data_IF_294537223384
#
_entry.id   IF_294537223384
#
_cell.length_a   1.000
_cell.length_b   1.000
_cell.length_c   1.000
_cell.angle_alpha   90.00
_cell.angle_beta   90.00
_cell.angle_gamma   90.00
#
_symmetry.space_group_name_H-M   'P 1'
#
loop_
_entity.id
_entity.type
_entity.pdbx_description
1 polymer ?
#
# COMPACT_ATOMS: atom_id res chain seq x y z
N UNK A 1 -25.01 3.70 -7.75
CA UNK A 1 -23.92 4.43 -8.56
C UNK A 1 -22.95 3.73 -9.58
N UNK A 2 -22.94 3.67 -10.84
CA UNK A 2 -22.68 2.91 -11.51
C UNK A 2 -20.91 2.68 -11.52
N UNK A 3 -20.67 1.53 -11.56
CA UNK A 3 -19.04 1.53 -11.50
C UNK A 3 -18.33 1.85 -12.75
N UNK A 4 -18.90 2.16 -13.71
CA UNK A 4 -19.04 3.60 -14.47
C UNK A 4 -17.61 5.03 -14.62
N UNK A 5 -19.10 5.34 -13.66
CA UNK A 5 -18.07 6.40 -13.26
C UNK A 5 -17.55 6.93 -12.05
N UNK A 6 -16.96 6.09 -10.93
CA UNK A 6 -15.75 5.37 -10.67
C UNK A 6 -14.15 5.66 -11.38
N UNK A 7 -14.30 4.82 -12.70
CA UNK A 7 -13.61 4.35 -13.65
C UNK A 7 -13.34 5.19 -14.00
N UNK A 8 -14.08 6.50 -14.40
CA UNK A 8 -13.76 7.59 -15.24
C UNK A 8 -12.93 8.32 -14.18
N UNK A 9 -13.07 8.96 -13.40
CA UNK A 9 -12.58 9.87 -12.42
C UNK A 9 -11.09 9.08 -12.12
N UNK A 10 -10.65 7.99 -12.23
CA UNK A 10 -9.43 7.49 -11.68
C UNK A 10 -8.63 7.72 -12.33
N UNK A 11 -8.78 7.30 -13.69
CA UNK A 11 -8.42 7.17 -15.06
C UNK A 11 -7.03 8.60 -15.71
N UNK A 12 -8.36 9.60 -15.21
CA UNK A 12 -7.64 11.31 -15.14
C UNK A 12 -6.38 11.99 -14.98
N UNK A 13 -5.80 11.27 -13.71
CA UNK A 13 -4.87 10.83 -13.33
C UNK A 13 -5.46 12.66 -12.07
N UNK A 14 -6.37 12.92 -11.48
CA UNK A 14 -7.07 13.35 -10.65
C UNK A 14 -6.33 12.78 -9.53
N UNK A 15 -5.70 14.04 -8.47
CA UNK A 15 -5.49 13.66 -7.05
C UNK A 15 -6.37 13.33 -6.61
N UNK A 16 -6.23 11.83 -5.93
CA UNK A 16 -7.37 12.05 -4.93
C UNK A 16 -7.79 12.96 -4.03
N UNK A 17 -8.90 13.19 -4.07
CA UNK A 17 -9.29 14.45 -2.95
C UNK A 17 -9.38 14.20 -1.64
N UNK A 18 -9.44 12.91 -1.37
CA UNK A 18 -9.41 12.15 -0.14
C UNK A 18 -7.62 12.33 0.65
N UNK A 19 -6.78 12.49 -0.20
CA UNK A 19 -5.52 12.48 0.00
C UNK A 19 -5.41 13.97 1.13
N UNK A 20 -5.91 14.81 0.31
CA UNK A 20 -6.63 16.35 0.98
C UNK A 20 -6.62 16.62 2.48
N UNK A 21 -7.37 15.40 3.00
CA UNK A 21 -7.94 15.28 4.18
C UNK A 21 -6.85 14.85 5.16
N UNK A 22 -5.81 14.20 4.78
CA UNK A 22 -4.22 13.85 5.20
C UNK A 22 -3.25 15.11 5.22
N UNK A 23 -3.41 15.47 4.57
CA UNK A 23 -2.34 16.68 4.39
C UNK A 23 -2.71 17.65 5.18
N UNK A 24 -1.62 18.60 5.84
CA UNK A 24 -1.29 19.45 6.52
C UNK A 24 -2.81 20.47 6.86
N UNK A 25 -4.05 20.30 7.24
CA UNK A 25 -4.98 21.04 7.89
C UNK A 25 -6.19 21.05 6.98
N UNK A 26 -6.31 20.30 6.11
CA UNK A 26 -7.24 20.50 5.10
C UNK A 26 -8.57 19.58 4.98
N UNK A 27 -9.37 19.39 6.04
CA UNK A 27 -10.27 18.77 6.25
C UNK A 27 -12.10 19.19 5.88
N UNK A 28 -11.93 18.92 5.15
CA UNK A 28 -13.63 19.30 4.49
C UNK A 28 -14.87 19.48 5.55
N UNK A 29 -15.22 18.56 6.60
CA UNK A 29 -15.88 18.65 7.39
C UNK A 29 -16.45 18.96 8.94
N UNK A 30 -15.09 20.30 9.13
CA UNK A 30 -15.07 21.26 9.93
C UNK A 30 -15.05 20.07 11.33
N UNK A 31 -14.27 18.85 11.30
CA UNK A 31 -13.98 18.52 12.46
C UNK A 31 -12.23 19.25 12.74
N UNK A 32 -12.22 18.89 14.28
CA UNK A 32 -10.77 19.26 14.76
C UNK A 32 -9.88 19.06 13.76
N UNK A 33 -8.48 19.67 13.35
CA UNK A 33 -7.55 19.02 13.26
C UNK A 33 -6.81 17.80 13.67
N UNK A 34 -6.38 16.76 12.41
CA UNK A 34 -6.30 15.98 13.05
C UNK A 34 -4.44 16.02 13.76
N UNK A 35 -4.43 15.01 14.96
CA UNK A 35 -3.11 16.00 15.67
C UNK A 35 -2.15 15.47 14.49
N UNK A 36 -0.57 16.21 14.81
CA UNK A 36 0.58 16.41 13.99
C UNK A 36 1.07 14.86 14.14
N UNK A 37 1.05 14.13 14.74
CA UNK A 37 1.67 12.94 14.13
C UNK A 37 0.43 12.02 13.20
N UNK A 38 -0.73 12.16 12.70
CA UNK A 38 -1.44 11.50 12.51
C UNK A 38 -1.46 12.60 11.25
N UNK A 39 -0.64 13.19 10.58
CA UNK A 39 -0.42 14.41 9.38
C UNK A 39 0.31 13.37 8.57
N UNK A 40 0.25 13.43 7.04
CA UNK A 40 0.64 13.17 5.82
C UNK A 40 1.65 15.09 5.66
N UNK A 41 2.53 13.99 6.03
CA UNK A 41 3.61 15.98 5.85
C UNK A 41 4.05 15.65 4.24
N UNK A 42 4.19 16.34 3.48
CA UNK A 42 4.06 16.40 1.93
C UNK A 42 5.39 17.06 1.71
N UNK A 43 6.41 17.36 2.71
CA UNK A 43 7.70 18.11 2.54
C UNK A 43 8.22 17.09 1.26
N UNK A 44 8.82 17.96 -0.12
CA UNK A 44 10.06 17.81 -0.28
C UNK A 44 11.10 16.69 -0.31
N UNK A 45 11.50 17.21 0.92
CA UNK A 45 12.32 15.78 1.62
C UNK A 45 11.64 14.69 2.24
N UNK A 46 10.62 14.47 2.61
CA UNK A 46 10.25 13.65 3.49
C UNK A 46 9.40 12.19 2.97
N UNK A 47 9.81 12.36 1.34
CA UNK A 47 9.54 10.95 0.62
C UNK A 47 8.72 9.96 1.71
N UNK A 48 7.46 10.37 1.57
CA UNK A 48 6.57 9.25 2.68
C UNK A 48 5.27 9.41 1.78
N UNK A 49 5.40 9.18 0.69
CA UNK A 49 4.61 8.74 -0.64
C UNK A 49 5.15 7.95 -1.60
N UNK A 50 4.58 7.16 -2.26
CA UNK A 50 5.27 6.08 -3.36
C UNK A 50 4.06 5.68 -4.19
N UNK A 51 4.02 5.13 -5.45
CA UNK A 51 3.63 4.25 -5.90
C UNK A 51 4.11 3.18 -6.28
N UNK A 52 2.92 1.44 -6.35
CA UNK A 52 3.23 0.20 -6.76
C UNK A 52 3.46 0.24 -7.77
N UNK A 53 4.47 -0.87 -8.88
CA UNK A 53 4.20 -0.99 -10.14
C UNK A 53 4.89 -2.47 -9.72
N UNK A 54 3.74 -3.23 -10.84
CA UNK A 54 3.72 -4.74 -10.63
C UNK A 54 3.78 -5.24 -12.07
N UNK A 55 4.69 -5.70 -13.10
CA UNK A 55 4.64 -6.84 -13.97
C UNK A 55 5.38 -8.31 -13.64
N UNK A 56 4.79 -8.40 -12.57
CA UNK A 56 5.41 -10.26 -12.61
C UNK A 56 4.66 -10.98 -10.86
N UNK A 57 5.18 -11.85 -10.89
CA UNK A 57 4.37 -12.58 -9.85
C UNK A 57 5.75 -12.03 -8.43
N UNK A 58 7.53 -13.15 -9.11
CA UNK A 58 8.16 -12.79 -8.29
C UNK A 58 8.81 -11.19 -7.56
N UNK A 59 9.46 -11.36 -6.74
CA UNK A 59 10.64 -10.03 -6.42
C UNK A 59 10.75 -8.79 -7.66
N UNK A 60 11.10 -9.66 -8.19
CA UNK A 60 11.93 -8.58 -9.70
C UNK A 60 10.55 -8.41 -10.35
N UNK A 61 9.32 -8.99 -10.55
CA UNK A 61 7.94 -8.00 -11.11
C UNK A 61 7.24 -6.99 -10.03
N UNK A 62 7.90 -7.06 -8.85
CA UNK A 62 7.24 -5.64 -7.95
C UNK A 62 8.37 -4.47 -7.93
N UNK A 63 7.49 -3.07 -7.98
CA UNK A 63 8.43 -2.06 -7.89
C UNK A 63 7.82 -0.95 -7.21
N UNK A 64 8.88 -0.06 -6.57
CA UNK A 64 8.23 1.07 -5.62
C UNK A 64 8.91 1.99 -6.45
N UNK A 65 7.69 3.06 -6.43
CA UNK A 65 8.27 4.93 -7.12
C UNK A 65 8.34 5.57 -6.26
N UNK A 66 9.13 6.28 -5.13
CA UNK A 66 9.28 6.96 -4.30
C UNK A 66 9.11 8.57 -4.94
N UNK A 67 8.72 9.43 -3.47
CA UNK A 67 7.80 10.58 -4.10
C UNK A 67 7.12 11.18 -4.73
N UNK A 68 6.08 9.89 -5.16
CA UNK A 68 4.95 10.14 -6.44
C UNK A 68 3.70 9.17 -5.88
N UNK A 69 2.81 9.74 -6.30
CA UNK A 69 1.07 8.94 -6.15
C UNK A 69 0.67 8.39 -7.46
N UNK A 70 1.58 9.69 -8.75
CA UNK A 70 1.39 8.96 -10.31
C UNK A 70 1.50 7.71 -10.65
N UNK A 71 1.41 6.84 -11.11
CA UNK A 71 1.74 5.40 -11.35
C UNK A 71 1.29 5.44 -12.60
N UNK A 72 2.44 4.61 -12.92
CA UNK A 72 2.57 4.04 -14.51
C UNK A 72 0.89 3.66 -15.60
N UNK A 73 0.88 3.56 -16.23
CA UNK A 73 -0.52 3.72 -16.84
C UNK A 73 -0.03 1.99 -17.34
N UNK A 74 -1.48 1.33 -17.01
CA UNK A 74 -1.75 0.36 -18.04
C UNK A 74 -1.89 0.19 -19.43
N UNK A 75 -1.00 0.27 -20.07
CA UNK A 75 -0.74 -0.05 -21.81
C UNK A 75 0.18 -1.05 -22.28
N UNK A 76 -0.26 -1.57 -23.42
CA UNK A 76 0.24 -2.79 -24.17
C UNK A 76 1.47 -2.44 -24.33
N UNK A 77 1.61 -1.49 -24.43
CA UNK A 77 3.08 -0.55 -25.18
C UNK A 77 3.89 -0.17 -23.97
N UNK A 78 3.76 -0.43 -22.51
CA UNK A 78 4.43 -0.45 -21.25
C UNK A 78 4.61 -1.92 -20.51
N UNK A 79 3.26 -2.76 -21.62
CA UNK A 79 3.34 -4.44 -20.77
C UNK A 79 5.00 -4.96 -21.75
N UNK A 80 5.22 -4.48 -23.17
CA UNK A 80 6.18 -4.58 -23.80
C UNK A 80 8.28 -4.39 -23.09
N UNK A 81 7.87 -3.33 -22.08
CA UNK A 81 8.98 -2.81 -21.65
C UNK A 81 9.18 -3.09 -20.46
N UNK A 82 8.14 -3.99 -19.52
CA UNK A 82 8.39 -4.49 -18.73
C UNK A 82 8.93 -3.94 -17.37
N UNK A 83 10.02 -4.73 -17.44
CA UNK A 83 10.97 -4.46 -15.51
C UNK A 83 11.64 -3.12 -15.90
N UNK A 84 11.54 -2.47 -17.24
CA UNK A 84 11.89 -1.13 -17.16
C UNK A 84 10.50 0.00 -17.76
N UNK A 85 9.79 -0.31 -17.86
CA UNK A 85 8.45 0.71 -17.71
C UNK A 85 8.30 1.63 -16.87
N UNK A 86 8.47 1.31 -15.95
CA UNK A 86 8.37 2.68 -14.02
C UNK A 86 9.68 3.29 -14.38
N UNK A 87 10.65 2.75 -15.00
CA UNK A 87 12.12 3.88 -15.20
C UNK A 87 11.83 4.94 -16.17
N UNK A 88 11.52 4.47 -17.11
CA UNK A 88 11.08 5.16 -18.75
C UNK A 88 9.79 5.89 -18.24
N UNK A 89 8.65 5.58 -17.97
CA UNK A 89 7.92 6.13 -17.18
C UNK A 89 8.17 7.91 -16.49
N UNK A 90 8.75 7.51 -15.44
CA UNK A 90 9.09 8.65 -14.51
C UNK A 90 10.36 9.42 -14.76
N UNK A 91 11.07 8.82 -15.68
CA UNK A 91 12.76 9.82 -16.34
C UNK A 91 12.10 10.80 -17.28
N UNK A 92 10.74 10.95 -18.14
CA UNK A 92 10.21 11.42 -18.61
C UNK A 92 8.95 12.52 -18.17
N UNK A 93 8.53 11.76 -16.79
CA UNK A 93 7.55 12.35 -16.08
C UNK A 93 8.14 13.58 -15.06
N UNK A 94 9.09 13.16 -14.18
CA UNK A 94 9.54 13.55 -13.01
C UNK A 94 10.82 12.98 -12.50
N UNK A 95 12.25 13.56 -12.61
CA UNK A 95 12.99 12.90 -12.68
C UNK A 95 13.68 13.14 -11.27
N UNK A 96 12.77 13.75 -10.15
CA UNK A 96 12.96 12.86 -9.21
C UNK A 96 12.68 11.58 -8.41
N UNK A 97 11.77 11.26 -8.91
CA UNK A 97 11.39 9.74 -8.75
C UNK A 97 12.41 8.71 -8.82
N UNK A 98 12.45 8.18 -7.57
CA UNK A 98 13.64 7.20 -7.45
C UNK A 98 12.63 5.83 -7.58
N UNK A 99 12.68 4.78 -8.09
CA UNK A 99 12.20 3.96 -8.63
C UNK A 99 12.92 2.55 -7.79
N UNK A 100 12.61 1.71 -6.74
CA UNK A 100 13.28 0.62 -6.08
C UNK A 100 12.59 -0.56 -6.94
N UNK A 101 13.27 -1.52 -6.96
CA UNK A 101 12.81 -2.92 -7.48
C UNK A 101 13.25 -4.50 -6.32
N UNK A 102 12.22 -5.36 -6.38
CA UNK A 102 12.75 -6.53 -5.44
C UNK A 102 11.83 -6.12 -4.37
N UNK A 103 11.51 -7.15 -3.19
CA UNK A 103 10.40 -6.97 -2.04
C UNK A 103 11.73 -6.96 -1.11
N UNK A 104 12.53 -7.27 -0.71
CA UNK A 104 13.53 -6.86 -0.04
C UNK A 104 14.14 -5.55 0.62
N UNK A 105 14.74 -4.87 -1.12
CA UNK A 105 14.38 -3.36 -1.46
C UNK A 105 13.05 -2.51 -0.76
N UNK A 106 12.68 -2.90 -1.42
CA UNK A 106 11.21 -2.00 -1.08
C UNK A 106 11.00 -2.55 0.53
N UNK A 107 11.35 -3.75 1.34
CA UNK A 107 10.86 -3.36 2.92
C UNK A 107 12.06 -2.28 3.48
N UNK A 108 13.04 -2.38 2.81
CA UNK A 108 14.02 -1.86 3.72
C UNK A 108 13.93 0.05 3.18
N UNK A 109 13.33 0.05 2.40
CA UNK A 109 13.09 1.09 1.69
C UNK A 109 11.93 2.09 2.30
N UNK A 110 10.76 0.94 2.74
CA UNK A 110 9.19 1.41 4.12
C UNK A 110 9.73 1.33 5.13
N UNK A 111 11.06 0.76 5.43
CA UNK A 111 11.30 0.87 7.16
C UNK A 111 12.05 2.35 7.39
N UNK A 112 13.47 2.75 6.02
CA UNK A 112 13.76 3.88 6.08
C UNK A 112 12.64 5.32 5.93
N UNK A 113 11.85 4.72 5.53
CA UNK A 113 10.78 5.84 5.65
C UNK A 113 10.26 6.52 6.67
N UNK A 114 9.82 4.77 7.41
CA UNK A 114 9.21 5.22 8.98
C UNK A 114 9.88 5.84 9.96
N UNK A 115 11.53 5.86 9.64
CA UNK A 115 11.89 6.43 10.48
C UNK A 115 11.87 8.01 10.79
N UNK A 116 11.87 8.70 9.40
CA UNK A 116 11.37 9.92 9.56
C UNK A 116 9.84 10.65 9.13
N UNK A 117 8.79 9.35 9.13
CA UNK A 117 7.54 9.64 8.97
C UNK A 117 6.61 8.68 9.70
N UNK A 118 5.53 8.99 10.55
CA UNK A 118 4.37 8.49 11.59
C UNK A 118 3.36 7.72 10.60
N UNK A 119 3.31 7.86 8.97
CA UNK A 119 2.27 7.32 8.03
C UNK A 119 2.94 7.65 6.73
N UNK A 120 2.97 6.87 5.92
CA UNK A 120 3.01 6.43 4.55
C UNK A 120 2.00 6.86 3.74
N UNK A 121 1.48 7.60 2.58
CA UNK A 121 0.43 6.90 1.82
C UNK A 121 1.20 6.39 0.44
N UNK A 122 1.09 5.03 0.84
CA UNK A 122 1.03 4.42 -0.88
C UNK A 122 0.13 4.22 -1.91
N UNK A 123 0.15 4.58 -2.81
CA UNK A 123 -0.72 4.21 -4.21
C UNK A 123 -0.50 2.19 -4.42
N UNK A 124 -1.39 1.59 -4.40
CA UNK A 124 -1.63 0.45 -5.03
C UNK A 124 -1.66 0.19 -6.56
N UNK A 125 -1.59 -0.36 -7.49
CA UNK A 125 -1.35 -0.68 -9.11
C UNK A 125 -2.70 -1.59 -9.15
N UNK A 126 -4.06 -1.64 -8.95
CA UNK A 126 -4.99 -1.77 -9.01
C UNK A 126 -5.66 -2.70 -10.61
N UNK A 127 -4.59 -2.24 -11.67
CA UNK A 127 -4.75 -3.14 -13.14
C UNK A 127 -4.08 -4.01 -12.96
N UNK A 128 -2.80 -4.32 -12.41
CA UNK A 128 -2.28 -5.75 -11.91
C UNK A 128 -3.04 -6.57 -11.23
N UNK A 129 -4.01 -6.27 -10.22
CA UNK A 129 -4.85 -6.98 -9.32
C UNK A 129 -6.32 -7.79 -10.55
N UNK A 130 -6.87 -6.50 -11.28
CA UNK A 130 -7.81 -6.86 -11.79
C UNK A 130 -7.45 -7.37 -13.84
N UNK A 131 -6.39 -7.33 -13.67
CA UNK A 131 -6.06 -7.97 -15.11
C UNK A 131 -6.25 -9.24 -14.47
N UNK A 132 -5.63 -10.02 -13.27
CA UNK A 132 -5.33 -11.24 -12.71
C UNK A 132 -7.12 -11.81 -11.80
N UNK A 133 -8.12 -11.26 -12.71
CA UNK A 133 -9.48 -11.84 -12.02
C UNK A 133 -9.57 -11.26 -11.02
N UNK A 134 -8.51 -10.28 -10.17
CA UNK A 134 -8.92 -9.75 -8.44
C UNK A 134 -8.76 -11.23 -7.49
N UNK A 135 -7.87 -12.11 -7.95
CA UNK A 135 -7.04 -12.87 -7.24
C UNK A 135 -6.35 -12.24 -6.08
N UNK A 136 -6.36 -12.71 -5.28
CA UNK A 136 -5.64 -11.98 -3.53
C UNK A 136 -4.03 -12.01 -3.67
N UNK A 137 -3.22 -12.99 -4.08
CA UNK A 137 -2.11 -13.20 -4.74
C UNK A 137 -1.75 -12.33 -5.40
N UNK A 138 -2.40 -11.27 -6.23
CA UNK A 138 -2.01 -10.00 -7.14
C UNK A 138 -2.49 -8.54 -6.50
N UNK A 139 -3.08 -8.89 -5.41
CA UNK A 139 -3.61 -7.76 -4.48
C UNK A 139 -2.81 -6.79 -4.32
N UNK A 140 -3.13 -5.87 -3.28
CA UNK A 140 -2.19 -5.09 -2.32
C UNK A 140 -0.87 -5.68 -1.87
N UNK A 141 0.32 -5.73 -1.91
CA UNK A 141 1.61 -6.41 -1.48
C UNK A 141 1.47 -5.89 0.11
N UNK A 142 1.86 -7.40 0.88
CA UNK A 142 1.90 -6.81 2.31
C UNK A 142 3.10 -7.81 2.25
N UNK A 143 4.17 -7.01 2.45
CA UNK A 143 5.57 -8.26 3.14
C UNK A 143 5.91 -8.32 4.44
N UNK A 144 6.44 -9.45 4.76
CA UNK A 144 6.46 -9.53 5.93
C UNK A 144 8.05 -10.06 6.24
N UNK A 145 8.53 -10.04 7.74
CA UNK A 145 9.45 -11.09 8.17
C UNK A 145 9.67 -11.37 8.89
N UNK A 146 9.63 -13.09 9.08
CA UNK A 146 9.02 -14.08 10.31
C UNK A 146 9.71 -13.81 11.41
N UNK A 147 11.65 -14.20 10.55
CA UNK A 147 12.25 -14.50 11.68
C UNK A 147 12.67 -12.68 12.46
N UNK A 148 12.09 -11.73 11.64
CA UNK A 148 12.33 -10.06 12.35
C UNK A 148 11.21 -10.47 13.29
N UNK A 149 10.31 -10.36 13.05
CA UNK A 149 8.44 -10.65 13.94
C UNK A 149 8.99 -11.42 15.28
N UNK A 150 9.59 -12.71 15.25
CA UNK A 150 10.12 -13.44 16.04
C UNK A 150 11.21 -13.18 16.91
N UNK A 151 12.52 -12.40 16.13
CA UNK A 151 13.63 -11.82 17.04
C UNK A 151 13.03 -10.36 17.80
N UNK A 152 12.00 -9.80 17.34
CA UNK A 152 12.17 -8.39 18.10
C UNK A 152 11.14 -7.87 18.19
N UNK A 153 10.02 -8.94 17.93
CA UNK A 153 8.56 -8.10 17.82
C UNK A 153 7.79 -7.37 16.83
N UNK A 154 8.80 -6.70 15.89
CA UNK A 154 8.29 -5.79 14.83
C UNK A 154 7.08 -6.63 14.18
N UNK A 155 6.15 -6.48 14.32
CA UNK A 155 4.39 -7.16 13.39
C UNK A 155 4.04 -6.14 12.46
N UNK A 156 4.15 -6.47 11.10
CA UNK A 156 2.66 -5.61 10.41
C UNK A 156 1.42 -5.45 10.29
N UNK A 157 0.26 -5.09 10.53
CA UNK A 157 -1.21 -5.85 10.64
C UNK A 157 -1.22 -4.93 9.41
N UNK A 158 -2.71 -5.81 8.60
CA UNK A 158 -3.30 -5.27 7.52
C UNK A 158 -4.51 -5.48 7.54
N UNK A 159 -5.31 -3.62 7.56
CA UNK A 159 -6.74 -3.84 8.17
C UNK A 159 -7.46 -3.40 6.78
N UNK A 160 -8.67 -4.47 6.89
CA UNK A 160 -9.30 -4.26 5.49
C UNK A 160 -10.73 -4.53 5.71
N UNK A 161 -11.93 -4.33 5.57
CA UNK A 161 -13.27 -4.64 5.06
C UNK A 161 -13.57 -5.51 4.63
N UNK A 162 -12.89 -6.18 3.80
CA UNK A 162 -13.04 -6.93 1.87
C UNK A 162 -12.31 -8.28 2.63
N UNK A 163 -11.62 -8.25 3.41
CA UNK A 163 -10.75 -9.53 4.30
C UNK A 163 -11.83 -10.33 4.43
N UNK A 164 -12.15 -11.70 4.16
CA UNK A 164 -13.54 -12.72 4.13
C UNK A 164 -13.00 -13.73 5.68
N UNK A 165 -13.32 -14.57 5.84
CA UNK A 165 -13.16 -15.10 7.20
C UNK A 165 -12.11 -16.80 6.55
N UNK A 166 -12.48 -16.66 5.13
CA UNK A 166 -11.80 -17.93 4.07
C UNK A 166 -10.84 -17.49 3.41
N UNK A 167 -10.82 -16.32 3.15
CA UNK A 167 -9.67 -15.58 2.01
C UNK A 167 -9.30 -14.11 1.37
N UNK A 168 -8.30 -13.91 1.48
CA UNK A 168 -7.50 -12.29 1.65
C UNK A 168 -9.02 -11.42 0.43
N UNK A 169 -8.68 -11.81 -0.34
CA UNK A 169 -9.27 -10.98 -1.88
C UNK A 169 -8.46 -10.16 -2.26
N UNK A 170 -8.20 -9.43 -1.50
CA UNK A 170 -7.69 -8.14 -1.57
C UNK A 170 -5.77 -7.90 -1.22
N UNK A 171 -5.10 -8.69 -0.68
CA UNK A 171 -3.97 -8.73 0.04
C UNK A 171 -3.33 -9.87 -0.44
N UNK A 172 -1.91 -9.35 -1.12
CA UNK A 172 -0.92 -10.41 -1.35
C UNK A 172 0.13 -10.34 -0.64
N UNK A 173 -0.03 -11.32 0.62
CA UNK A 173 1.18 -11.49 1.69
C UNK A 173 2.58 -12.50 1.14
N UNK A 174 3.00 -12.04 1.72
CA UNK A 174 4.93 -12.10 0.96
C UNK A 174 5.97 -12.58 2.09
N UNK A 175 6.29 -13.71 2.31
CA UNK A 175 7.52 -13.69 3.31
C UNK A 175 8.89 -12.72 2.44
N UNK A 176 9.36 -11.68 2.58
CA UNK A 176 10.30 -10.90 2.24
C UNK A 176 11.28 -11.18 1.38
N UNK A 177 12.45 -12.72 2.15
CA UNK A 177 13.45 -12.88 1.87
C UNK A 177 13.08 -13.93 0.84
N UNK A 178 12.29 -14.95 0.84
CA UNK A 178 11.93 -16.27 0.29
C UNK A 178 10.86 -16.00 -1.10
N UNK A 179 9.95 -14.53 -1.16
CA UNK A 179 9.44 -13.97 -2.03
C UNK A 179 7.78 -15.05 -2.03
N UNK A 180 8.05 -16.17 -1.30
CA UNK A 180 6.55 -17.48 -1.22
C UNK A 180 5.27 -16.39 -0.70
N UNK A 181 4.47 -16.70 -1.13
CA UNK A 181 3.39 -16.39 -0.74
C UNK A 181 2.75 -17.14 0.56
N UNK A 182 2.31 -16.45 1.85
CA UNK A 182 1.47 -16.72 3.05
C UNK A 182 0.79 -17.23 2.45
N UNK A 183 0.27 -18.72 2.93
CA UNK A 183 -0.81 -19.30 3.52
C UNK A 183 -2.05 -18.09 4.07
N UNK A 184 -2.89 -18.34 3.33
CA UNK A 184 -4.42 -17.25 4.42
C UNK A 184 -4.37 -17.90 5.66
N UNK A 185 -4.63 -19.23 5.83
CA UNK A 185 -4.77 -19.94 7.17
C UNK A 185 -2.75 -19.82 8.09
N UNK A 186 -2.38 -19.01 7.50
CA UNK A 186 -1.67 -18.81 8.55
C UNK A 186 -1.21 -17.20 8.64
N UNK A 187 -2.04 -16.30 7.84
CA UNK A 187 -1.84 -14.85 7.66
C UNK A 187 -3.03 -14.24 8.13
N UNK A 188 -4.07 -15.36 8.40
CA UNK A 188 -5.15 -15.00 8.72
C UNK A 188 -5.20 -14.86 10.39
N UNK A 189 -5.32 -13.15 10.89
CA UNK A 189 -5.68 -12.93 12.44
C UNK A 189 -3.98 -12.83 12.98
N UNK A 190 -2.93 -12.92 12.19
CA UNK A 190 -1.61 -12.41 12.38
C UNK A 190 -1.31 -10.73 11.82
N UNK A 191 -1.80 -11.12 10.08
CA UNK A 191 -0.73 -10.42 9.11
C UNK A 191 -2.35 -9.36 8.84
N UNK A 192 -2.79 -9.91 8.88
CA UNK A 192 -4.39 -9.82 8.26
C UNK A 192 -5.57 -9.68 9.29
N UNK A 193 -5.81 -8.65 9.24
CA UNK A 193 -6.81 -8.36 10.28
C UNK A 193 -8.52 -7.91 9.58
N UNK A 194 -9.74 -8.50 9.34
CA UNK A 194 -10.83 -8.29 8.84
C UNK A 194 -11.99 -6.82 10.33
N UNK A 195 -11.72 -6.09 9.38
CA UNK A 195 -12.73 -5.09 10.40
C UNK A 195 -13.89 -4.49 9.83
N UNK A 196 -14.60 -4.62 11.31
CA UNK A 196 -16.12 -4.26 11.05
C UNK A 196 -15.96 -2.66 11.39
N UNK A 197 -16.68 -1.95 9.89
CA UNK A 197 -16.82 -0.59 9.72
C UNK A 197 -17.30 0.36 10.81
N UNK A 198 -18.69 -0.37 11.57
CA UNK A 198 -19.39 0.38 12.09
C UNK A 198 -18.24 0.84 13.30
N UNK A 199 -17.59 -0.16 13.92
CA UNK A 199 -16.82 0.16 15.25
C UNK A 199 -15.68 0.54 14.87
N UNK A 200 -14.96 0.47 13.86
CA UNK A 200 -13.99 1.21 13.31
C UNK A 200 -14.32 2.20 12.96
N UNK A 201 -15.45 3.16 13.28
CA UNK A 201 -15.47 4.46 12.87
C UNK A 201 -16.25 5.01 14.42
N UNK A 202 -16.73 4.02 15.22
CA UNK A 202 -17.60 4.57 16.58
C UNK A 202 -16.58 4.44 17.45
N UNK A 203 -15.64 3.24 17.60
CA UNK A 203 -14.99 3.20 18.92
C UNK A 203 -13.60 3.87 18.32
N UNK A 204 -12.99 4.80 18.95
CA UNK A 204 -11.51 5.51 19.02
C UNK A 204 -10.14 4.49 19.38
N UNK A 205 -10.72 3.91 20.33
CA UNK A 205 -9.52 2.84 20.66
C UNK A 205 -9.53 1.48 19.77
N UNK A 206 -10.54 1.36 18.96
CA UNK A 206 -10.73 0.02 17.77
C UNK A 206 -9.74 -0.97 17.04
N UNK A 207 -9.02 -0.36 16.66
CA UNK A 207 -7.16 -0.83 15.92
C UNK A 207 -6.51 -0.71 16.85
N UNK A 208 -5.97 0.01 18.12
CA UNK A 208 -5.33 0.14 19.12
C UNK A 208 -5.65 -1.53 19.67
N UNK A 209 -6.90 -1.62 19.95
CA UNK A 209 -7.73 -2.89 20.67
C UNK A 209 -7.58 -4.08 19.97
N UNK A 210 -7.57 -4.12 18.57
CA UNK A 210 -7.40 -5.03 17.86
C UNK A 210 -5.57 -5.62 17.37
N UNK A 211 -5.25 -4.46 17.30
CA UNK A 211 -3.12 -4.74 17.55
C UNK A 211 -2.95 -5.17 18.74
N UNK A 212 -3.14 -4.82 20.06
CA UNK A 212 -2.73 -5.29 21.53
C UNK A 212 -3.04 -7.23 21.40
N UNK A 213 -4.13 -7.70 20.98
CA UNK A 213 -4.36 -8.75 20.69
C UNK A 213 -2.90 -9.53 20.43
N UNK A 214 -2.42 -9.52 19.26
CA UNK A 214 -1.07 -9.68 18.64
C UNK A 214 -0.19 -9.22 19.51
N UNK A 215 0.25 -8.32 20.16
CA UNK A 215 1.72 -7.72 20.41
C UNK A 215 1.53 -8.32 22.26
N UNK A 216 1.26 -9.71 22.28
CA UNK A 216 2.05 -10.24 23.84
C UNK A 216 3.20 -10.43 23.76
#
# INVERSE_FOLDING_TARGET
>A
MSKSRLQEAWSQGRRCTEIDLFVDDHHTIGLPALPDYFRLKLKLSAQCIAAFYRDGFEADGTALALGTLTKVLFSTKLAEEGAYAPNNFYSTSDQNVKVVRGFQSIQETLEGMLEGASILALRDYWEWWSAQAENGQYGKLLLIDEEKAEMNGDITVFFDDHIDANHSHIVDVRDVRSGASVDFEKSCGKYLQWVEPIAAITDPNYFISLFEKYVV
#
